data_IF_132875851891
#
_entry.id   IF_132875851891
#
_cell.length_a   1.000
_cell.length_b   1.000
_cell.length_c   1.000
_cell.angle_alpha   90.00
_cell.angle_beta   90.00
_cell.angle_gamma   90.00
#
_symmetry.space_group_name_H-M   'P 1'
#
loop_
_entity.id
_entity.type
_entity.pdbx_description
1 polymer ?
#
# COMPACT_ATOMS: atom_id res chain seq x y z
N UNK A 1 -4.32 13.27 -0.66
CA UNK A 1 -3.24 11.84 -0.10
C UNK A 1 -3.46 12.14 1.12
N UNK A 2 -3.81 11.42 1.86
CA UNK A 2 -3.82 10.97 3.53
C UNK A 2 -2.39 10.32 4.07
N UNK A 3 -1.69 9.63 3.43
CA UNK A 3 -0.82 8.53 3.89
C UNK A 3 0.48 9.24 4.42
N UNK A 4 0.96 9.04 5.40
CA UNK A 4 2.42 9.92 5.95
C UNK A 4 3.06 8.74 6.54
N UNK A 5 4.36 8.85 6.18
CA UNK A 5 5.32 7.79 6.67
C UNK A 5 6.42 8.77 7.46
N UNK A 6 6.85 7.87 8.42
CA UNK A 6 8.16 8.95 9.66
C UNK A 6 8.95 7.70 9.79
N UNK A 7 10.10 8.23 9.46
CA UNK A 7 11.66 7.60 9.91
C UNK A 7 12.27 7.80 10.84
N UNK A 8 13.12 7.63 11.73
CA UNK A 8 13.23 7.89 12.69
C UNK A 8 14.71 7.23 13.34
N UNK A 9 16.22 7.57 13.40
CA UNK A 9 16.92 6.47 13.77
C UNK A 9 16.89 5.21 15.05
N UNK A 10 16.00 6.28 16.09
CA UNK A 10 15.23 5.02 17.13
C UNK A 10 13.98 5.44 17.65
N UNK A 11 13.90 4.18 18.47
CA UNK A 11 12.70 4.04 18.61
C UNK A 11 11.90 5.16 19.63
N UNK A 12 12.24 5.91 20.30
CA UNK A 12 12.07 6.94 21.33
C UNK A 12 11.84 7.87 20.10
N UNK A 13 12.96 8.65 19.29
CA UNK A 13 12.49 9.60 18.33
C UNK A 13 11.63 9.53 17.39
N UNK A 14 10.85 8.44 17.34
CA UNK A 14 9.67 8.49 16.71
C UNK A 14 8.30 8.02 17.39
N UNK A 15 8.70 7.88 19.03
CA UNK A 15 7.26 7.91 19.46
C UNK A 15 7.09 9.18 19.86
N UNK A 16 8.16 10.04 19.67
CA UNK A 16 7.55 11.26 20.26
C UNK A 16 7.64 12.38 18.95
N UNK A 17 7.96 11.86 17.58
CA UNK A 17 6.90 12.21 16.37
C UNK A 17 5.77 12.21 16.32
N UNK A 18 5.31 10.69 16.49
CA UNK A 18 3.90 9.82 16.52
C UNK A 18 2.36 10.82 17.37
N UNK A 19 3.63 11.20 18.92
CA UNK A 19 3.07 11.77 19.87
C UNK A 19 2.51 13.44 19.12
N UNK A 20 3.40 14.17 18.54
CA UNK A 20 3.81 15.53 18.39
C UNK A 20 2.18 14.92 16.92
N UNK A 21 2.68 14.39 16.15
CA UNK A 21 1.95 14.62 14.90
C UNK A 21 0.15 14.18 15.32
N UNK A 22 0.07 13.53 16.42
CA UNK A 22 -1.36 13.14 16.85
C UNK A 22 -2.19 14.13 17.05
N UNK A 23 -1.05 15.16 18.08
CA UNK A 23 -1.55 16.24 18.85
C UNK A 23 -2.22 17.43 17.64
N UNK A 24 -1.04 17.52 16.63
CA UNK A 24 -0.91 18.60 15.88
C UNK A 24 -2.95 18.07 14.64
N UNK A 25 -2.95 16.53 14.83
CA UNK A 25 -3.88 16.31 13.77
C UNK A 25 -5.06 16.25 14.66
N UNK A 26 -5.18 16.35 16.05
CA UNK A 26 -6.43 16.83 16.73
C UNK A 26 -6.60 17.85 16.61
N UNK A 27 -5.54 19.00 16.98
CA UNK A 27 -6.22 20.51 17.18
C UNK A 27 -6.81 20.79 15.52
N UNK A 28 -6.40 20.21 15.01
CA UNK A 28 -6.93 20.16 13.34
C UNK A 28 -8.37 19.62 13.19
N UNK A 29 -8.83 19.15 13.76
CA UNK A 29 -9.99 17.97 13.70
C UNK A 29 -10.06 16.76 13.14
N UNK A 30 -8.75 16.33 12.81
CA UNK A 30 -8.20 14.95 11.93
C UNK A 30 -8.02 13.58 12.97
N UNK A 31 -8.50 12.69 12.38
CA UNK A 31 -8.67 11.45 13.34
C UNK A 31 -8.04 10.49 12.54
N UNK A 32 -7.07 9.79 13.35
CA UNK A 32 -6.10 8.77 12.69
C UNK A 32 -7.03 7.33 12.95
N UNK A 33 -6.84 6.40 11.88
CA UNK A 33 -7.58 5.19 12.31
C UNK A 33 -6.58 4.40 12.38
N UNK A 34 -6.36 3.78 13.70
CA UNK A 34 -5.48 2.86 14.65
C UNK A 34 -5.06 1.72 14.10
N UNK A 35 -6.14 1.49 13.37
CA UNK A 35 -5.97 0.00 12.93
C UNK A 35 -5.22 0.47 11.02
N UNK A 36 -4.57 1.24 10.76
CA UNK A 36 -3.83 1.54 9.57
C UNK A 36 -2.64 2.10 10.10
N UNK A 37 -2.13 2.46 11.08
CA UNK A 37 -0.93 2.68 12.03
C UNK A 37 0.12 1.80 12.53
N UNK A 38 0.70 1.53 11.50
CA UNK A 38 2.11 0.21 11.80
C UNK A 38 3.21 1.08 12.66
N UNK A 39 3.85 0.76 13.38
CA UNK A 39 5.04 0.89 14.27
C UNK A 39 6.32 -0.15 14.35
N UNK A 40 7.15 -0.30 13.62
CA UNK A 40 8.02 -1.11 13.25
C UNK A 40 9.59 -1.02 13.30
N UNK A 41 10.51 -1.78 12.89
CA UNK A 41 12.35 -1.59 12.27
C UNK A 41 11.64 -1.75 11.04
N UNK A 42 12.43 -0.99 10.10
CA UNK A 42 12.88 -1.04 8.68
C UNK A 42 13.28 -2.71 8.10
N UNK A 43 14.25 -3.03 9.25
CA UNK A 43 14.27 -4.60 8.83
C UNK A 43 13.38 -5.22 8.51
N UNK A 44 12.35 -5.42 8.88
CA UNK A 44 10.77 -6.00 8.88
C UNK A 44 10.52 -6.16 7.64
N UNK A 45 10.44 -4.53 6.91
CA UNK A 45 9.86 -4.58 5.62
C UNK A 45 8.73 -3.51 5.53
N UNK A 46 8.44 -2.85 5.08
CA UNK A 46 6.94 -2.57 5.06
C UNK A 46 6.26 -1.50 3.74
N UNK A 47 4.90 -2.11 3.63
CA UNK A 47 4.53 -1.27 2.63
C UNK A 47 4.16 -0.07 2.71
N UNK A 48 4.81 0.55 1.62
CA UNK A 48 4.71 2.41 1.06
C UNK A 48 3.92 2.15 -0.60
N UNK A 49 3.23 3.37 -0.69
CA UNK A 49 2.58 3.18 -1.58
C UNK A 49 2.25 2.03 -2.82
N UNK A 50 2.16 0.66 -2.60
CA UNK A 50 2.60 -0.40 -3.41
C UNK A 50 3.81 -0.63 -3.43
N UNK A 51 4.98 -0.13 -2.87
CA UNK A 51 6.04 -0.74 -2.86
C UNK A 51 6.50 -1.12 -1.90
N UNK A 52 7.14 -2.20 -1.51
CA UNK A 52 8.05 -3.15 -0.54
C UNK A 52 9.17 -2.84 -0.05
N UNK A 53 9.41 -1.69 1.18
CA UNK A 53 10.84 -1.35 1.52
C UNK A 53 11.26 -2.03 2.45
N UNK A 54 12.55 -2.03 2.61
CA UNK A 54 13.69 -2.92 3.22
C UNK A 54 14.97 -2.35 4.02
N UNK A 55 15.90 -2.29 4.50
CA UNK A 55 16.80 -2.02 4.87
C UNK A 55 18.01 -1.11 3.89
N UNK A 56 17.98 -2.14 2.20
CA UNK A 56 18.70 -0.81 1.49
C UNK A 56 18.10 -0.32 0.94
N UNK A 57 16.43 0.11 0.79
CA UNK A 57 15.52 0.74 0.24
C UNK A 57 14.36 -0.17 -0.46
N UNK A 58 14.21 0.92 -1.35
CA UNK A 58 12.95 0.00 -2.02
C UNK A 58 13.21 -1.62 -2.48
N UNK A 59 12.67 -2.70 -2.06
CA UNK A 59 12.98 -4.19 -2.35
C UNK A 59 12.03 -4.84 -3.60
N UNK A 60 11.30 -4.14 -3.60
CA UNK A 60 9.83 -4.88 -4.69
C UNK A 60 8.61 -4.43 -4.76
N UNK A 61 7.94 -5.03 -5.84
CA UNK A 61 6.08 -4.35 -5.29
C UNK A 61 6.23 -4.87 -3.77
N UNK A 62 5.03 -4.15 -3.29
CA UNK A 62 4.17 -4.58 -2.12
C UNK A 62 3.73 -6.45 -2.52
N UNK A 63 3.57 -7.23 -1.25
CA UNK A 63 2.85 -8.37 -1.92
C UNK A 63 1.58 -7.95 -1.56
N UNK A 64 0.83 -6.77 -1.02
CA UNK A 64 -0.44 -6.83 -1.10
C UNK A 64 -0.80 -5.95 -2.49
N UNK A 65 -0.25 -5.28 -2.81
CA UNK A 65 -0.70 -4.43 -4.29
C UNK A 65 -0.62 -5.84 -5.40
N UNK A 66 0.24 -6.79 -5.11
CA UNK A 66 0.21 -8.29 -5.76
C UNK A 66 -0.69 -8.74 -5.72
N UNK A 67 -0.93 -8.99 -4.84
CA UNK A 67 -2.37 -9.69 -4.00
C UNK A 67 -3.86 -9.22 -4.93
N UNK A 68 -4.04 -7.76 -4.68
CA UNK A 68 -4.52 -6.61 -5.44
C UNK A 68 -4.60 -7.25 -6.80
N UNK A 69 -3.94 -6.96 -7.59
CA UNK A 69 -3.62 -7.13 -8.82
C UNK A 69 -4.00 -8.58 -8.84
N UNK A 70 -3.68 -9.58 -8.38
CA UNK A 70 -3.91 -10.81 -9.49
C UNK A 70 -5.68 -10.64 -8.78
N UNK A 71 -6.18 -10.18 -7.68
CA UNK A 71 -7.68 -10.45 -7.48
C UNK A 71 -8.62 -9.75 -8.77
N UNK A 72 -7.68 -7.84 -8.73
CA UNK A 72 -8.40 -7.85 -10.30
C UNK A 72 -8.82 -8.19 -11.64
N UNK A 73 -7.42 -8.98 -11.48
CA UNK A 73 -7.29 -9.85 -12.93
C UNK A 73 -8.73 -10.90 -12.67
N UNK A 74 -8.71 -12.04 -12.14
CA UNK A 74 -9.60 -12.48 -11.60
C UNK A 74 -10.91 -11.92 -11.79
N UNK A 75 -10.98 -10.90 -11.17
CA UNK A 75 -12.73 -10.38 -11.50
C UNK A 75 -12.63 -9.75 -12.83
N UNK A 76 -11.60 -9.19 -13.80
CA UNK A 76 -12.13 -8.76 -14.76
C UNK A 76 -12.10 -10.14 -15.64
N UNK A 77 -11.76 -11.35 -15.28
CA UNK A 77 -11.86 -12.66 -16.32
C UNK A 77 -12.93 -13.07 -15.95
N UNK A 78 -13.37 -12.94 -14.88
CA UNK A 78 -14.91 -13.71 -14.47
C UNK A 78 -16.14 -12.84 -14.80
N UNK A 79 -15.35 -11.39 -15.31
CA UNK A 79 -16.44 -10.53 -15.59
C UNK A 79 -17.29 -11.01 -17.45
N UNK A 80 -15.63 -11.37 -17.99
CA UNK A 80 -15.47 -11.48 -19.39
C UNK A 80 -15.89 -13.14 -20.22
N UNK A 81 -15.94 -14.17 -19.19
CA UNK A 81 -15.55 -15.46 -19.47
C UNK A 81 -16.70 -15.90 -20.50
N UNK A 82 -17.54 -15.11 -20.09
CA UNK A 82 -18.85 -15.66 -21.35
C UNK A 82 -18.67 -15.24 -22.65
N UNK A 83 -17.66 -14.13 -23.16
CA UNK A 83 -17.14 -13.71 -24.66
C UNK A 83 -16.48 -15.06 -25.31
N UNK A 84 -16.61 -14.68 -26.23
CA UNK A 84 -15.48 -15.87 -27.54
C UNK A 84 -14.23 -15.02 -27.01
N UNK A 85 -13.26 -15.99 -27.18
CA UNK A 85 -11.92 -16.22 -27.00
C UNK A 85 -10.82 -15.12 -26.86
N UNK A 86 -11.19 -14.59 -28.61
CA UNK A 86 -10.71 -13.69 -29.09
C UNK A 86 -11.40 -12.34 -28.40
N UNK A 87 -12.52 -11.70 -28.17
CA UNK A 87 -12.75 -10.79 -27.23
C UNK A 87 -12.33 -10.62 -25.92
N UNK A 88 -11.98 -11.63 -25.58
CA UNK A 88 -11.46 -11.71 -23.93
C UNK A 88 -10.04 -11.57 -23.91
N UNK A 89 -8.87 -11.40 -25.25
CA UNK A 89 -8.15 -11.20 -25.63
C UNK A 89 -7.97 -9.56 -25.24
N UNK A 90 -8.23 -9.04 -26.18
CA UNK A 90 -8.25 -7.38 -25.73
C UNK A 90 -8.25 -7.18 -24.96
N UNK A 91 -8.77 -6.95 -23.63
CA UNK A 91 -9.18 -6.46 -22.43
C UNK A 91 -8.51 -6.75 -21.75
N UNK A 92 -8.03 -8.40 -21.28
CA UNK A 92 -6.68 -8.69 -20.71
C UNK A 92 -5.71 -7.64 -21.05
N UNK A 93 -5.17 -7.59 -22.29
CA UNK A 93 -4.04 -7.33 -22.66
C UNK A 93 -4.11 -5.89 -22.13
N UNK A 94 -5.06 -5.04 -22.22
CA UNK A 94 -5.28 -3.86 -22.20
C UNK A 94 -4.74 -3.23 -20.83
N UNK A 95 -5.54 -4.10 -19.89
CA UNK A 95 -5.04 -4.17 -18.32
C UNK A 95 -3.89 -4.54 -17.68
N UNK A 96 -3.24 -5.24 -18.47
CA UNK A 96 -1.78 -6.11 -18.26
C UNK A 96 -0.69 -5.25 -18.63
N UNK A 97 -1.33 -3.93 -19.63
CA UNK A 97 -0.10 -3.18 -20.09
C UNK A 97 -0.36 -2.15 -19.05
N UNK A 98 -1.27 -1.85 -18.16
CA UNK A 98 -1.07 -0.53 -17.08
C UNK A 98 -0.33 -0.83 -15.76
#
# INVERSE_FOLDING_TARGET
MHDFIMLAPTRWTLRRAVRDLNHFLENHGVILLPDKTQLGKTERGFDWMGLWFKKPGMHSIAPRAVSKHHLQCRRLYKQIRHLNKDIQAAPMALYRRR
#
